data_IF_547726276491
#
_entry.id   IF_547726276491
#
_cell.length_a   1.000
_cell.length_b   1.000
_cell.length_c   1.000
_cell.angle_alpha   90.00
_cell.angle_beta   90.00
_cell.angle_gamma   90.00
#
_symmetry.space_group_name_H-M   'P 1'
#
loop_
_entity.id
_entity.type
_entity.pdbx_description
1 polymer ?
#
# COMPACT_ATOMS: atom_id res chain seq x y z
N UNK A 1 -6.78 -6.26 -2.33
CA UNK A 1 -7.89 -4.83 -2.07
C UNK A 1 -9.27 -4.48 -1.86
N UNK A 2 -10.06 -5.85 -2.89
CA UNK A 2 -11.21 -5.98 -2.28
C UNK A 2 -12.08 -6.18 -1.38
N UNK A 3 -11.35 -7.05 -1.08
CA UNK A 3 -11.56 -7.65 0.51
C UNK A 3 -11.48 -7.05 1.32
N UNK A 4 -9.83 -5.64 1.80
CA UNK A 4 -9.68 -4.81 2.74
C UNK A 4 -10.81 -3.62 2.69
N UNK A 5 -11.47 -3.25 1.45
CA UNK A 5 -11.91 -2.22 1.66
C UNK A 5 -13.53 -2.54 1.10
N UNK A 6 -14.30 -3.87 1.12
CA UNK A 6 -15.56 -4.43 1.24
C UNK A 6 -15.78 -4.75 2.69
N UNK A 7 -14.79 -5.53 3.06
CA UNK A 7 -14.87 -6.55 4.44
C UNK A 7 -15.43 -7.72 4.05
N UNK A 8 -15.59 -8.53 2.75
CA UNK A 8 -15.76 -9.20 2.33
C UNK A 8 -14.96 -10.19 1.51
N UNK A 9 -15.12 -11.58 1.55
CA UNK A 9 -14.39 -12.36 0.91
C UNK A 9 -14.25 -12.38 -0.56
N UNK A 10 -13.61 -12.91 -1.71
CA UNK A 10 -13.57 -12.63 -2.78
C UNK A 10 -15.04 -13.61 -3.86
N UNK A 11 -15.06 -14.29 -2.94
CA UNK A 11 -16.33 -15.47 -3.12
C UNK A 11 -17.74 -15.01 -3.03
N UNK A 12 -17.55 -13.56 -1.78
CA UNK A 12 -18.79 -13.02 -1.64
C UNK A 12 -19.01 -11.46 -2.73
N UNK A 13 -18.12 -10.83 -2.67
CA UNK A 13 -17.86 -9.56 -3.81
C UNK A 13 -17.65 -9.89 -4.79
N UNK A 14 -17.78 -10.91 -5.57
CA UNK A 14 -17.05 -11.31 -6.84
C UNK A 14 -15.89 -10.91 -7.54
N UNK A 15 -15.16 -10.36 -6.48
CA UNK A 15 -13.68 -9.94 -6.59
C UNK A 15 -12.75 -11.06 -6.71
N UNK A 16 -12.70 -12.18 -6.97
CA UNK A 16 -11.79 -13.14 -6.82
C UNK A 16 -10.66 -13.16 -7.66
N UNK A 17 -10.72 -13.15 -9.17
CA UNK A 17 -9.55 -13.06 -9.95
C UNK A 17 -8.92 -11.61 -9.97
N UNK A 18 -7.50 -12.18 -10.82
CA UNK A 18 -6.93 -10.39 -10.55
C UNK A 18 -7.47 -9.75 -12.12
N UNK A 19 -7.70 -8.76 -11.41
CA UNK A 19 -8.42 -7.44 -12.28
C UNK A 19 -9.73 -7.95 -12.55
N UNK A 20 -10.54 -9.07 -11.51
CA UNK A 20 -11.87 -8.53 -11.73
C UNK A 20 -13.35 -7.74 -10.92
N UNK A 21 -14.33 -7.84 -10.81
CA UNK A 21 -14.94 -6.35 -10.48
C UNK A 21 -15.69 -7.01 -9.47
N UNK A 22 -15.98 -6.37 -8.33
CA UNK A 22 -16.99 -6.36 -7.50
C UNK A 22 -18.02 -6.87 -8.11
N UNK A 23 -19.33 -6.94 -7.21
CA UNK A 23 -20.25 -6.65 -7.80
C UNK A 23 -21.09 -5.10 -7.41
N UNK A 24 -21.86 -4.86 -8.52
CA UNK A 24 -22.60 -3.21 -8.40
C UNK A 24 -23.20 -2.74 -7.22
N UNK A 25 -23.88 -3.62 -6.21
CA UNK A 25 -24.42 -3.19 -5.07
C UNK A 25 -23.53 -3.55 -3.81
N UNK A 26 -22.30 -3.50 -4.01
CA UNK A 26 -21.14 -3.95 -2.74
C UNK A 26 -20.88 -2.43 -2.22
N UNK A 27 -21.29 -2.17 -0.99
CA UNK A 27 -21.00 -1.90 0.23
C UNK A 27 -19.49 -1.57 0.03
N UNK A 28 -18.39 -0.40 0.48
CA UNK A 28 -17.32 -0.30 0.32
C UNK A 28 -17.04 0.61 1.64
N UNK A 29 -15.75 0.21 2.35
CA UNK A 29 -15.20 1.37 3.44
C UNK A 29 -15.65 2.74 2.57
N UNK A 30 -15.81 3.42 1.50
CA UNK A 30 -15.97 4.64 1.13
C UNK A 30 -17.53 4.69 1.90
N UNK A 31 -18.36 3.60 0.91
CA UNK A 31 -20.10 4.34 1.49
C UNK A 31 -19.97 4.33 2.94
N UNK A 32 -19.53 3.13 4.17
CA UNK A 32 -19.44 2.99 5.39
C UNK A 32 -19.31 4.25 6.09
N UNK A 33 -17.44 5.07 5.45
CA UNK A 33 -17.31 6.29 6.88
C UNK A 33 -17.83 7.39 5.82
N UNK A 34 -18.17 7.33 4.53
CA UNK A 34 -18.87 8.71 4.14
C UNK A 34 -20.71 9.07 4.59
N UNK A 35 -21.20 7.97 5.23
CA UNK A 35 -22.65 7.58 5.77
C UNK A 35 -22.44 8.37 7.06
N UNK A 36 -21.42 8.27 7.81
CA UNK A 36 -20.69 9.30 8.87
C UNK A 36 -19.86 10.42 8.71
N UNK A 37 -20.19 11.01 7.85
CA UNK A 37 -19.59 12.45 7.75
C UNK A 37 -17.78 12.54 7.37
N UNK A 38 -17.11 11.12 7.17
CA UNK A 38 -15.61 11.17 7.39
C UNK A 38 -15.58 11.43 5.18
N UNK A 39 -14.80 11.89 5.14
CA UNK A 39 -14.32 12.23 3.83
C UNK A 39 -13.07 10.82 3.86
N UNK A 40 -13.15 10.38 2.47
CA UNK A 40 -12.37 9.24 2.30
C UNK A 40 -11.59 8.82 0.97
N UNK A 41 -9.99 9.08 1.25
CA UNK A 41 -9.51 9.27 0.77
C UNK A 41 -7.98 8.39 0.02
N UNK A 42 -7.75 8.54 -0.70
CA UNK A 42 -6.86 7.26 -1.16
C UNK A 42 -5.30 8.17 -2.16
N UNK A 43 -4.96 7.91 -1.42
CA UNK A 43 -3.31 8.01 -2.38
C UNK A 43 -2.68 6.95 -2.79
N UNK A 44 -1.92 6.76 -4.18
CA UNK A 44 -1.19 6.01 -4.62
C UNK A 44 -2.14 4.74 -5.43
N UNK A 45 -1.59 3.71 -5.58
CA UNK A 45 -2.30 2.61 -6.46
C UNK A 45 -3.92 1.93 -5.50
N UNK A 46 -4.96 2.31 -6.76
CA UNK A 46 -6.22 2.11 -6.49
C UNK A 46 -6.29 0.60 -6.78
N UNK A 47 -6.40 -0.21 -7.57
CA UNK A 47 -6.42 -1.65 -8.55
C UNK A 47 -7.37 -2.43 -7.75
N UNK A 48 -8.65 -1.83 -7.64
CA UNK A 48 -10.57 -1.71 -7.61
C UNK A 48 -11.31 -1.72 -8.89
N UNK A 49 -12.35 -2.19 -8.83
CA UNK A 49 -12.76 -2.21 -9.83
C UNK A 49 -14.52 -2.49 -9.34
N UNK A 50 -16.13 -2.23 -9.72
CA UNK A 50 -15.51 -1.04 -10.71
C UNK A 50 -15.23 0.10 -10.36
N UNK A 51 -15.24 1.57 -10.30
CA UNK A 51 -14.13 2.53 -9.74
C UNK A 51 -15.19 3.14 -9.03
N UNK A 52 -16.93 3.14 -9.53
CA UNK A 52 -17.89 3.86 -8.83
C UNK A 52 -18.14 3.38 -7.66
N UNK A 53 -18.03 2.25 -7.88
CA UNK A 53 -18.09 0.92 -6.23
C UNK A 53 -17.41 1.61 -5.45
N UNK A 54 -16.16 2.19 -5.93
CA UNK A 54 -14.67 2.90 -4.68
C UNK A 54 -15.03 3.78 -5.11
N UNK A 55 -15.45 5.03 -4.65
CA UNK A 55 -15.46 6.31 -4.93
C UNK A 55 -15.01 7.28 -4.15
N UNK A 56 -13.35 6.61 -3.83
CA UNK A 56 -12.14 7.52 -3.16
C UNK A 56 -12.21 9.08 -3.59
N UNK A 57 -12.01 10.19 -2.47
CA UNK A 57 -11.30 11.49 -3.06
C UNK A 57 -9.89 10.70 -3.53
N UNK A 58 -9.66 11.03 -4.83
CA UNK A 58 -8.11 10.54 -5.28
C UNK A 58 -7.18 11.90 -4.98
N UNK A 59 -5.88 11.91 -3.77
CA UNK A 59 -5.24 12.69 -3.44
C UNK A 59 -4.23 12.65 -3.42
N UNK A 60 -3.33 11.51 -4.72
CA UNK A 60 -2.44 11.00 -4.85
C UNK A 60 -2.72 9.79 -5.90
N UNK A 61 -0.99 10.03 -7.23
CA UNK A 61 -1.22 8.59 -7.69
C UNK A 61 -0.39 8.00 -7.70
N UNK A 62 -0.47 6.31 -8.15
CA UNK A 62 0.69 5.34 -8.25
C UNK A 62 1.90 6.14 -8.54
N UNK A 63 3.02 6.11 -8.09
CA UNK A 63 4.14 6.89 -8.90
C UNK A 63 5.00 5.75 -9.22
N UNK A 64 5.39 5.79 -10.59
CA UNK A 64 6.87 4.46 -10.52
C UNK A 64 7.88 5.27 -11.00
N UNK A 65 8.36 6.31 -10.32
CA UNK A 65 9.49 6.93 -10.72
C UNK A 65 10.46 6.54 -9.77
N UNK A 66 11.72 7.55 -10.10
CA UNK A 66 12.69 7.27 -9.27
C UNK A 66 12.92 6.81 -7.94
N UNK A 67 13.95 6.67 -7.54
CA UNK A 67 14.57 5.84 -6.02
C UNK A 67 14.20 7.01 -5.19
N UNK A 68 14.05 7.37 -3.98
CA UNK A 68 13.54 8.51 -3.33
C UNK A 68 12.33 9.16 -3.44
N UNK A 69 11.48 8.97 -4.42
CA UNK A 69 10.30 9.71 -4.61
C UNK A 69 9.17 8.66 -3.79
N UNK A 70 8.05 9.06 -3.35
CA UNK A 70 7.29 8.25 -2.79
C UNK A 70 6.34 7.67 -4.11
N UNK A 71 5.59 6.32 -4.10
CA UNK A 71 4.92 5.80 -4.62
C UNK A 71 3.46 6.38 -4.68
N UNK A 72 2.96 7.03 -3.89
CA UNK A 72 1.68 7.98 -3.50
C UNK A 72 1.33 9.22 -3.51
N UNK A 73 2.33 10.07 -4.13
CA UNK A 73 2.05 11.21 -4.23
C UNK A 73 2.13 12.12 -3.27
N UNK A 74 3.21 12.36 -2.12
CA UNK A 74 3.15 12.88 -1.02
C UNK A 74 2.73 14.65 -0.62
N UNK A 75 3.20 15.00 -2.28
CA UNK A 75 2.20 16.48 -2.31
C UNK A 75 1.20 16.94 -1.87
N UNK A 76 0.20 15.74 -3.24
CA UNK A 76 -1.31 15.75 -2.92
C UNK A 76 -1.60 15.07 -1.75
N UNK A 77 -0.87 14.33 -1.33
CA UNK A 77 -1.02 14.05 0.26
C UNK A 77 -1.20 14.75 1.39
N UNK A 78 -0.19 15.56 1.10
CA UNK A 78 -0.10 16.59 2.24
C UNK A 78 -1.05 18.04 1.93
N UNK A 79 -1.88 18.26 1.19
CA UNK A 79 -2.98 19.03 0.42
C UNK A 79 -4.00 19.02 1.09
N UNK A 80 -4.04 17.40 0.67
CA UNK A 80 -5.51 16.84 1.24
C UNK A 80 -5.61 17.07 3.14
N UNK A 81 -4.40 16.77 4.02
CA UNK A 81 -4.33 16.59 5.45
C UNK A 81 -4.67 18.29 5.58
N UNK A 82 -4.08 19.03 4.83
CA UNK A 82 -4.22 20.76 5.20
C UNK A 82 -5.76 21.04 4.79
N UNK A 83 -6.30 20.87 3.68
CA UNK A 83 -7.71 20.91 3.44
C UNK A 83 -8.95 20.24 4.09
N UNK A 84 -8.21 19.12 4.44
CA UNK A 84 -9.75 18.22 5.48
C UNK A 84 -9.68 19.25 6.33
N UNK A 85 -8.84 19.63 7.44
CA UNK A 85 -8.64 20.23 8.83
C UNK A 85 -9.24 20.04 9.58
N UNK A 86 -10.44 20.37 10.42
CA UNK A 86 -11.06 19.54 11.26
C UNK A 86 -11.88 18.14 11.47
N UNK A 87 -12.13 18.23 9.54
CA UNK A 87 -13.24 16.95 9.32
C UNK A 87 -12.41 15.79 9.30
N UNK A 88 -13.75 14.98 10.24
CA UNK A 88 -12.82 13.95 10.15
C UNK A 88 -12.63 12.87 8.95
N UNK A 89 -11.08 11.85 9.17
CA UNK A 89 -11.55 11.47 7.44
C UNK A 89 -10.51 10.28 7.62
N UNK A 90 -11.04 8.99 6.78
CA UNK A 90 -10.36 7.95 6.22
C UNK A 90 -9.01 7.78 5.66
N UNK A 91 -8.11 8.00 5.23
CA UNK A 91 -6.78 8.58 4.48
C UNK A 91 -6.22 6.86 3.90
N UNK A 92 -6.26 6.57 2.88
CA UNK A 92 -5.26 5.22 2.61
C UNK A 92 -4.63 5.52 1.69
N UNK A 93 -3.49 5.37 2.27
CA UNK A 93 -2.05 5.55 2.07
C UNK A 93 -1.68 3.82 1.16
N UNK A 94 -1.68 3.82 -0.06
CA UNK A 94 -1.74 2.64 -1.00
C UNK A 94 -0.22 2.57 -1.91
N UNK A 95 0.88 2.21 -0.89
CA UNK A 95 2.49 2.27 -1.73
C UNK A 95 2.17 1.06 -2.41
N UNK A 96 3.18 1.35 -3.68
CA UNK A 96 3.64 0.27 -4.38
C UNK A 96 4.76 -0.53 -3.98
N UNK A 97 5.72 -0.13 -3.07
CA UNK A 97 6.75 -0.98 -2.52
C UNK A 97 6.02 -1.54 -1.69
N UNK A 98 7.09 -3.30 -1.78
CA UNK A 98 7.75 -3.59 -2.81
C UNK A 98 7.54 -4.46 -3.59
N UNK A 99 6.85 -4.11 -4.49
CA UNK A 99 6.39 -4.81 -5.47
C UNK A 99 7.63 -4.13 -6.64
N UNK A 100 7.71 -5.62 -7.34
CA UNK A 100 8.84 -5.69 -8.83
C UNK A 100 8.38 -4.20 -9.97
N UNK A 101 9.28 -3.74 -10.01
CA UNK A 101 10.64 -4.10 -10.21
C UNK A 101 11.62 -3.78 -8.74
N UNK A 102 12.51 -4.34 -8.05
CA UNK A 102 13.20 -3.66 -6.94
C UNK A 102 14.06 -3.13 -7.21
N UNK A 103 14.36 -1.87 -7.52
CA UNK A 103 15.19 -1.07 -8.05
C UNK A 103 14.95 0.68 -7.21
N UNK A 104 14.57 0.63 -6.36
CA UNK A 104 14.33 1.76 -5.99
C UNK A 104 14.70 2.03 -4.17
N UNK A 105 15.33 1.21 -4.10
CA UNK A 105 15.63 1.10 -2.71
C UNK A 105 17.84 0.95 -2.26
N UNK A 106 18.62 0.96 -1.37
CA UNK A 106 19.55 1.42 -1.48
C UNK A 106 20.11 -0.14 -1.01
N UNK A 107 20.48 -0.89 -2.36
CA UNK A 107 20.74 -2.64 -1.92
C UNK A 107 22.19 -2.37 -1.45
N UNK A 108 23.13 -1.62 -1.41
CA UNK A 108 24.22 -1.43 -1.14
C UNK A 108 23.98 -1.90 0.71
N UNK A 109 23.07 -0.91 1.21
CA UNK A 109 22.59 -1.62 2.80
C UNK A 109 22.45 -2.90 2.89
N UNK A 110 22.09 -3.73 2.00
CA UNK A 110 22.33 -5.06 2.33
C UNK A 110 23.32 -6.04 1.45
N UNK A 111 24.56 -6.01 2.32
CA UNK A 111 25.43 -6.83 1.44
C UNK A 111 24.82 -8.40 1.34
N UNK A 112 25.44 -8.76 0.20
CA UNK A 112 25.06 -10.30 -0.19
C UNK A 112 25.36 -11.17 1.41
N UNK A 113 26.67 -11.26 1.28
CA UNK A 113 27.08 -12.21 2.36
C UNK A 113 26.26 -12.42 3.74
N UNK A 114 25.74 -11.25 4.11
CA UNK A 114 24.52 -11.00 5.39
C UNK A 114 23.54 -11.26 5.35
N UNK A 115 22.78 -11.23 3.74
CA UNK A 115 21.51 -11.99 4.02
C UNK A 115 21.29 -13.33 4.48
N UNK A 116 20.32 -13.28 5.00
CA UNK A 116 19.40 -14.75 5.75
C UNK A 116 18.57 -15.56 4.82
N UNK A 117 18.63 -15.90 3.55
CA UNK A 117 17.67 -17.08 2.88
C UNK A 117 16.69 -17.85 3.92
N UNK A 118 15.46 -17.29 3.69
CA UNK A 118 14.35 -18.48 4.15
C UNK A 118 14.79 -19.35 4.01
N UNK A 119 14.20 -20.33 5.38
CA UNK A 119 15.09 -22.26 4.77
C UNK A 119 14.13 -22.88 3.65
N UNK A 120 12.85 -21.97 3.36
CA UNK A 120 11.87 -22.57 2.31
C UNK A 120 12.44 -22.68 0.99
N UNK A 121 13.81 -21.56 1.02
CA UNK A 121 14.05 -20.85 -0.13
C UNK A 121 15.48 -21.67 -1.02
N UNK A 122 15.75 -22.27 -1.85
CA UNK A 122 17.10 -22.58 -2.37
C UNK A 122 18.18 -21.48 -2.07
N UNK A 123 19.19 -21.58 -1.19
CA UNK A 123 20.19 -20.74 -1.33
C UNK A 123 21.41 -20.63 -2.27
N UNK A 124 21.30 -19.68 -3.07
CA UNK A 124 21.67 -19.02 -4.09
C UNK A 124 22.93 -17.73 -4.04
N UNK A 125 23.71 -17.38 -4.92
CA UNK A 125 24.07 -15.62 -5.30
C UNK A 125 23.29 -15.13 -5.97
N UNK A 126 22.76 -15.73 -6.87
CA UNK A 126 21.31 -15.44 -7.30
C UNK A 126 20.28 -14.63 -6.70
N UNK A 127 20.08 -15.83 -5.75
CA UNK A 127 18.57 -15.41 -4.96
C UNK A 127 19.50 -14.20 -3.66
N UNK A 128 20.33 -14.32 -2.80
CA UNK A 128 20.99 -13.53 -2.01
C UNK A 128 21.13 -11.85 -2.59
N UNK A 129 21.36 -11.66 -4.09
CA UNK A 129 21.49 -10.75 -4.05
C UNK A 129 20.16 -9.95 -4.83
N UNK A 130 19.29 -11.68 -5.04
CA UNK A 130 17.64 -10.85 -5.27
C UNK A 130 16.95 -10.27 -3.81
N UNK A 131 17.35 -10.93 -2.69
CA UNK A 131 16.80 -10.83 -1.43
C UNK A 131 17.21 -9.35 -1.41
N UNK A 132 18.64 -8.79 -1.42
CA UNK A 132 19.15 -7.56 -1.37
C UNK A 132 18.41 -6.52 -1.99
N UNK A 133 17.73 -6.39 -2.87
CA UNK A 133 17.13 -5.86 -3.51
C UNK A 133 15.76 -5.68 -2.94
N UNK A 134 15.14 -6.70 -3.08
CA UNK A 134 13.79 -6.50 -2.13
C UNK A 134 13.64 -5.94 -0.75
N UNK A 135 14.97 -6.19 -0.15
CA UNK A 135 15.16 -5.39 1.47
C UNK A 135 15.16 -4.22 1.36
N UNK A 136 15.75 -3.86 0.29
CA UNK A 136 15.96 -2.58 -0.19
C UNK A 136 14.63 -1.78 -0.30
N UNK A 137 13.73 -2.21 -1.36
CA UNK A 137 12.50 -2.21 -1.22
C UNK A 137 11.54 -1.52 -0.39
N UNK A 138 11.90 -2.45 0.32
CA UNK A 138 10.97 -3.01 2.17
C UNK A 138 11.80 -1.90 2.94
N UNK A 139 13.00 -1.26 2.79
CA UNK A 139 13.18 -0.05 3.69
C UNK A 139 12.62 1.35 2.60
N UNK A 140 12.18 1.47 1.70
CA UNK A 140 11.41 1.90 0.94
C UNK A 140 10.31 2.41 0.97
N UNK A 141 9.33 1.23 2.05
CA UNK A 141 7.87 1.27 1.89
C UNK A 141 7.93 1.62 4.04
N UNK A 142 9.20 1.32 4.19
CA UNK A 142 9.42 1.78 5.87
C UNK A 142 9.57 3.24 5.83
N UNK A 143 10.39 3.70 5.08
CA UNK A 143 10.84 4.95 4.94
C UNK A 143 9.27 5.98 4.34
N UNK A 144 8.29 5.70 3.57
CA UNK A 144 6.92 5.72 3.27
C UNK A 144 6.09 6.25 4.23
N UNK A 145 6.16 5.36 5.20
CA UNK A 145 5.48 4.79 6.25
C UNK A 145 5.70 6.03 7.44
N UNK A 146 7.05 6.28 7.38
CA UNK A 146 7.47 7.11 8.00
C UNK A 146 7.21 8.59 7.54
N UNK A 147 7.02 8.68 6.57
CA UNK A 147 7.20 10.42 6.17
C UNK A 147 5.25 10.35 5.99
N UNK A 148 4.50 9.62 6.03
CA UNK A 148 2.82 9.80 6.77
C UNK A 148 3.06 10.13 8.40
N UNK A 149 3.75 9.28 8.96
CA UNK A 149 3.25 9.17 10.56
C UNK A 149 4.22 10.97 10.73
N UNK A 150 5.45 11.39 10.23
CA UNK A 150 6.28 12.80 10.18
C UNK A 150 4.62 13.81 9.93
N UNK A 151 4.46 13.36 8.90
CA UNK A 151 3.04 14.31 8.52
C UNK A 151 1.63 14.46 9.21
N UNK A 152 1.39 13.43 9.81
CA UNK A 152 0.40 13.58 11.43
C UNK A 152 0.66 14.14 12.45
N UNK A 153 2.31 14.13 13.01
CA UNK A 153 2.87 14.29 13.62
C UNK A 153 3.08 16.48 13.42
N UNK A 154 3.39 17.13 12.37
CA UNK A 154 3.60 17.86 12.35
C UNK A 154 2.14 18.73 11.96
N UNK A 155 0.89 18.21 12.30
CA UNK A 155 -0.42 18.90 12.06
C UNK A 155 -0.78 18.65 13.63
N UNK A 156 -0.43 18.19 14.67
CA UNK A 156 -0.57 17.48 15.83
C UNK A 156 -2.08 16.37 15.91
N UNK A 157 -1.92 15.33 14.88
CA UNK A 157 -3.30 14.62 14.24
C UNK A 157 -2.71 13.06 15.12
N UNK A 158 -1.56 12.97 15.42
CA UNK A 158 -1.10 11.50 15.98
C UNK A 158 -1.93 10.91 16.93
N UNK A 159 -2.21 11.89 18.45
CA UNK A 159 -3.07 11.39 19.27
C UNK A 159 -4.66 10.71 19.33
N UNK A 160 -4.92 11.66 17.84
CA UNK A 160 -6.78 11.63 16.87
C UNK A 160 -6.51 10.51 15.94
N UNK A 161 -5.53 9.73 15.30
CA UNK A 161 -5.79 9.19 14.45
C UNK A 161 -4.97 7.99 14.71
N UNK A 162 -5.96 6.57 14.24
CA UNK A 162 -6.14 5.56 14.52
C UNK A 162 -5.31 5.52 13.41
N UNK A 163 -3.99 4.95 13.22
CA UNK A 163 -2.71 4.78 11.93
C UNK A 163 -2.62 3.07 12.14
N UNK A 164 -2.85 2.55 10.99
CA UNK A 164 -2.89 1.40 10.42
C UNK A 164 -2.16 0.49 9.31
N UNK A 165 -1.13 -0.17 9.99
CA UNK A 165 0.10 -1.09 9.10
C UNK A 165 -0.85 -2.29 8.43
N UNK A 166 -0.44 -2.78 7.21
CA UNK A 166 -1.39 -4.10 6.62
C UNK A 166 -0.90 -3.88 5.56
N UNK A 167 -0.02 -5.26 5.22
CA UNK A 167 0.71 -5.98 4.06
C UNK A 167 -0.64 -6.95 3.64
N UNK A 168 -0.46 -6.97 1.70
CA UNK A 168 -1.46 -7.42 0.82
C UNK A 168 -1.60 -9.22 1.10
N UNK A 169 -0.32 -9.47 0.19
CA UNK A 169 0.15 -10.52 0.11
C UNK A 169 2.01 -10.93 0.47
N UNK A 170 1.85 -11.63 -0.25
CA UNK A 170 3.79 -12.09 -0.52
C UNK A 170 4.47 -11.55 -1.63
N UNK A 171 5.80 -11.70 -1.49
CA UNK A 171 6.31 -11.06 -2.20
C UNK A 171 6.36 -11.72 -4.55
N UNK A 172 6.87 -11.55 -4.92
CA UNK A 172 7.39 -12.40 -6.25
C UNK A 172 8.35 -13.38 -5.67
N UNK A 173 8.98 -14.01 -4.69
CA UNK A 173 9.96 -14.21 -4.77
C UNK A 173 8.93 -16.61 -4.61
N UNK A 174 9.74 -17.37 -4.26
CA UNK A 174 8.72 -18.35 -4.25
C UNK A 174 7.75 -18.83 -3.29
N UNK A 175 6.92 -19.15 -3.64
CA UNK A 175 5.87 -19.34 -2.02
C UNK A 175 5.44 -18.20 -1.69
N UNK A 176 5.52 -16.84 -2.19
CA UNK A 176 5.32 -15.54 -1.91
C UNK A 176 3.65 -15.25 -2.57
N UNK A 177 3.33 -14.63 -3.64
CA UNK A 177 2.85 -14.37 -4.02
C UNK A 177 1.97 -15.55 -5.52
N UNK A 178 1.36 -15.30 -6.54
CA UNK A 178 0.73 -16.68 -7.23
C UNK A 178 1.09 -17.92 -7.16
N UNK A 179 0.70 -18.39 -6.00
CA UNK A 179 0.69 -19.65 -5.12
C UNK A 179 -0.36 -19.55 -4.31
N UNK A 180 -1.14 -21.21 -4.24
CA UNK A 180 -2.27 -21.09 -3.37
C UNK A 180 -1.35 -21.59 -1.99
N UNK A 181 -0.32 -22.10 -2.24
CA UNK A 181 0.87 -21.94 -0.90
C UNK A 181 1.94 -22.05 -0.66
#
# INVERSE_FOLDING_TARGET
RHQIYTGLYPVRNGGYANHSRVYEDTKTIVSYFSEYGYEVALAGKSHVYPRHVFPFKKVGHENKGAAGETTFGLEKTRAFLDDVGERPFVLIVASSNPHIPWNRGKTKSYPVASITVPPYLRDSPRLRAKLATYLAEVSELDREVGLIDDELGKRGLTDDTIFVFSSGHGSDLPFGKWTAY
#
